data_IF_059045711823
#
_entry.id   IF_059045711823
#
_cell.length_a   1.000
_cell.length_b   1.000
_cell.length_c   1.000
_cell.angle_alpha   90.00
_cell.angle_beta   90.00
_cell.angle_gamma   90.00
#
_symmetry.space_group_name_H-M   'P 1'
#
loop_
_entity.id
_entity.type
_entity.pdbx_description
1 polymer ?
#
# COMPACT_ATOMS: atom_id res chain seq x y z
N UNK A 1 -10.04 -5.10 25.92
CA UNK A 1 -9.45 -5.59 24.92
C UNK A 1 -9.97 -4.73 23.65
N UNK A 2 -9.08 -3.88 23.10
CA UNK A 2 -9.08 -3.19 22.27
C UNK A 2 -10.29 -3.93 20.75
N UNK A 3 -11.09 -3.25 20.71
CA UNK A 3 -12.20 -3.32 19.50
C UNK A 3 -10.47 -3.77 17.95
N UNK A 4 -11.17 -4.99 17.22
CA UNK A 4 -9.80 -4.77 16.40
C UNK A 4 -10.58 -3.95 14.88
N UNK A 5 -10.39 -3.16 14.39
CA UNK A 5 -11.09 -2.37 13.63
C UNK A 5 -11.34 -2.91 12.27
N UNK A 6 -13.21 -2.47 12.45
CA UNK A 6 -13.97 -3.13 11.10
C UNK A 6 -13.15 -2.58 9.72
N UNK A 7 -13.40 -3.65 8.61
CA UNK A 7 -12.94 -3.07 7.62
C UNK A 7 -12.74 -1.90 6.99
N UNK A 8 -14.23 -1.17 7.42
CA UNK A 8 -14.26 0.11 7.06
C UNK A 8 -13.46 1.66 7.49
N UNK A 9 -12.71 0.68 8.89
CA UNK A 9 -11.51 1.58 9.55
C UNK A 9 -10.55 1.42 8.63
N UNK A 10 -10.11 0.07 8.86
CA UNK A 10 -9.18 -0.51 8.07
C UNK A 10 -9.16 0.52 6.30
N UNK A 11 -10.13 0.52 5.66
CA UNK A 11 -9.99 1.14 4.45
C UNK A 11 -9.88 2.96 4.34
N UNK A 12 -10.32 3.41 5.83
CA UNK A 12 -9.62 4.53 5.64
C UNK A 12 -8.26 5.23 6.23
N UNK A 13 -7.46 4.19 7.00
CA UNK A 13 -6.11 3.88 7.06
C UNK A 13 -5.19 3.37 5.72
N UNK A 14 -5.77 3.34 4.50
CA UNK A 14 -5.19 3.25 3.45
C UNK A 14 -4.40 4.55 3.24
N UNK A 15 -2.61 4.16 3.14
CA UNK A 15 -1.96 5.14 2.81
C UNK A 15 -1.89 5.78 1.36
N UNK A 16 -1.97 7.12 1.81
CA UNK A 16 -1.83 7.73 0.14
C UNK A 16 -0.84 7.90 -0.74
N UNK A 17 -1.18 8.09 -1.85
CA UNK A 17 -0.11 7.94 -2.93
C UNK A 17 1.02 8.73 -2.83
N UNK A 18 1.10 10.00 -2.07
CA UNK A 18 1.84 10.50 -1.57
C UNK A 18 3.32 10.20 -0.75
N UNK A 19 2.21 9.37 0.08
CA UNK A 19 2.93 8.95 1.33
C UNK A 19 4.04 8.03 0.89
N UNK A 20 3.36 7.20 0.22
CA UNK A 20 4.19 5.72 -0.61
C UNK A 20 5.12 6.07 -1.40
N UNK A 21 4.84 7.31 -2.12
CA UNK A 21 6.22 7.80 -2.88
C UNK A 21 7.37 8.40 -2.25
N UNK A 22 7.04 9.34 -0.81
CA UNK A 22 8.31 9.84 -0.11
C UNK A 22 8.63 8.34 0.54
N UNK A 23 8.55 7.26 -0.12
CA UNK A 23 9.63 6.00 0.90
C UNK A 23 10.86 6.09 0.44
N UNK A 24 11.67 6.34 0.89
CA UNK A 24 13.61 6.18 0.39
C UNK A 24 13.86 5.12 -0.43
N UNK A 25 12.99 4.08 0.36
CA UNK A 25 12.99 2.80 -0.64
C UNK A 25 13.07 2.65 -2.09
N UNK A 26 12.36 3.45 -2.71
CA UNK A 26 11.73 3.12 -4.13
C UNK A 26 12.72 4.46 -4.64
N UNK A 27 13.94 4.78 -4.69
CA UNK A 27 15.02 5.29 -5.44
C UNK A 27 15.21 4.58 -6.25
N UNK A 28 16.16 3.56 -5.56
CA UNK A 28 16.60 2.57 -6.92
C UNK A 28 15.94 2.11 -8.06
N UNK A 29 14.18 2.34 -7.79
CA UNK A 29 13.12 1.92 -8.72
C UNK A 29 12.98 2.77 -9.44
N UNK A 30 12.93 4.15 -8.71
CA UNK A 30 12.44 5.17 -9.72
C UNK A 30 13.99 5.29 -10.21
N UNK A 31 15.29 5.00 -10.36
CA UNK A 31 16.26 5.12 -11.22
C UNK A 31 15.74 3.95 -12.41
N UNK A 32 15.52 2.98 -12.01
CA UNK A 32 15.43 1.90 -13.32
C UNK A 32 14.24 1.63 -14.10
N UNK A 33 12.86 2.06 -13.45
CA UNK A 33 11.65 1.93 -13.80
C UNK A 33 11.12 3.12 -14.69
N UNK A 34 11.55 3.79 -13.56
CA UNK A 34 11.00 5.74 -14.25
C UNK A 34 9.72 5.93 -12.98
N UNK A 35 9.25 7.01 -12.81
CA UNK A 35 8.47 6.98 -12.07
C UNK A 35 7.13 7.11 -12.04
N UNK A 36 6.40 6.78 -13.33
CA UNK A 36 5.33 6.35 -13.78
C UNK A 36 5.02 5.26 -12.93
N UNK A 37 5.92 4.42 -13.92
CA UNK A 37 6.08 2.54 -13.95
C UNK A 37 5.89 2.64 -11.87
N UNK A 38 6.86 2.96 -11.02
CA UNK A 38 6.66 3.03 -9.54
C UNK A 38 5.27 3.20 -8.80
N UNK A 39 4.73 4.48 -9.64
CA UNK A 39 3.22 5.00 -9.30
C UNK A 39 2.26 3.71 -9.96
N UNK A 40 2.22 3.44 -11.22
CA UNK A 40 1.35 1.91 -11.65
C UNK A 40 1.94 0.98 -10.32
N UNK A 41 2.46 0.44 -9.90
CA UNK A 41 2.72 -0.63 -9.32
C UNK A 41 2.57 -0.30 -8.01
N UNK A 42 2.68 0.80 -7.36
CA UNK A 42 2.26 1.18 -6.12
C UNK A 42 0.56 1.61 -5.93
N UNK A 43 0.15 1.27 -7.30
CA UNK A 43 -1.25 1.81 -7.64
C UNK A 43 -2.00 0.20 -7.61
N UNK A 44 -1.70 -0.70 -8.21
CA UNK A 44 -1.61 -2.12 -8.30
C UNK A 44 -1.99 -2.69 -6.58
N UNK A 45 -0.73 -2.50 -6.14
CA UNK A 45 -0.44 -2.72 -4.76
C UNK A 45 -1.56 -1.74 -4.06
N UNK A 46 -2.12 -0.70 -3.98
CA UNK A 46 -3.17 -0.40 -3.25
C UNK A 46 -4.27 -0.94 -3.11
N UNK A 47 -4.51 -1.42 -4.89
CA UNK A 47 -6.00 -2.07 -4.71
C UNK A 47 -6.08 -3.32 -4.39
N UNK A 48 -4.89 -4.43 -4.25
CA UNK A 48 -5.11 -5.40 -3.89
C UNK A 48 -5.48 -5.43 -2.21
N UNK A 49 -4.23 -4.71 -1.59
CA UNK A 49 -4.73 -4.30 -0.27
C UNK A 49 -5.68 -3.63 0.39
N UNK A 50 -6.40 -3.09 -0.59
CA UNK A 50 -8.02 -2.76 -0.45
C UNK A 50 -9.21 -3.80 -0.80
N UNK A 51 -8.99 -4.69 -1.64
CA UNK A 51 -9.28 -5.39 -1.99
C UNK A 51 -9.34 -6.83 -0.61
N UNK A 52 -8.32 -7.02 -0.35
CA UNK A 52 -7.88 -8.16 0.81
C UNK A 52 -9.05 -7.65 1.96
N UNK A 53 -8.71 -5.82 2.25
CA UNK A 53 -9.58 -5.45 3.71
C UNK A 53 -11.24 -5.58 3.30
N UNK A 54 -11.36 -5.55 1.89
CA UNK A 54 -12.92 -5.78 2.00
C UNK A 54 -13.59 -7.50 1.79
N UNK A 55 -12.67 -8.41 1.85
CA UNK A 55 -12.56 -9.33 1.78
C UNK A 55 -12.87 -9.83 3.61
N UNK A 56 -12.78 -8.78 4.19
CA UNK A 56 -12.39 -8.99 5.49
C UNK A 56 -10.91 -9.87 6.20
N UNK A 57 -9.79 -10.24 5.22
CA UNK A 57 -8.71 -10.58 5.56
C UNK A 57 -8.11 -9.51 6.11
N UNK A 58 -7.34 -10.46 6.96
CA UNK A 58 -6.10 -9.54 8.15
C UNK A 58 -5.19 -8.96 7.68
N UNK A 59 -5.23 -8.04 6.75
CA UNK A 59 -4.44 -7.18 6.25
C UNK A 59 -4.31 -5.94 7.19
N UNK A 60 -3.13 -5.56 6.97
CA UNK A 60 -2.46 -4.31 7.69
C UNK A 60 -2.77 -3.26 6.43
N UNK A 61 -3.52 -1.75 6.75
CA UNK A 61 -2.84 -0.71 5.36
C UNK A 61 -1.76 -0.39 6.23
N UNK A 62 -0.96 -0.36 6.01
CA UNK A 62 0.32 0.25 6.24
C UNK A 62 1.29 0.82 5.11
N UNK A 63 2.00 1.74 4.83
CA UNK A 63 3.07 1.84 4.12
C UNK A 63 4.11 0.75 3.43
N UNK A 64 4.98 0.52 4.41
CA UNK A 64 5.70 -0.28 4.48
C UNK A 64 4.80 -2.21 3.89
N UNK A 65 3.59 -2.46 4.52
CA UNK A 65 2.79 -3.68 4.07
C UNK A 65 2.28 -3.81 2.25
N UNK A 66 2.09 -2.23 1.90
CA UNK A 66 1.82 -1.94 0.35
C UNK A 66 3.58 -1.77 -0.25
N UNK A 67 4.26 -1.29 0.07
CA UNK A 67 5.88 -1.70 -0.48
C UNK A 67 5.84 -2.95 -0.77
N UNK A 68 5.61 -3.70 0.89
CA UNK A 68 6.23 -4.99 0.07
C UNK A 68 6.13 -6.02 -0.39
N UNK A 69 4.16 -5.48 -0.59
CA UNK A 69 3.61 -6.37 -2.09
C UNK A 69 4.16 -5.68 -3.14
N UNK A 70 4.31 -4.72 -3.15
CA UNK A 70 4.78 -4.41 -4.65
C UNK A 70 5.92 -4.25 -5.19
N UNK A 71 7.04 -4.46 -4.11
CA UNK A 71 8.29 -4.57 -4.70
C UNK A 71 9.01 -5.86 -4.21
N UNK A 72 8.50 -7.41 -3.89
CA UNK A 72 9.08 -8.45 -3.47
C UNK A 72 10.77 -8.84 -3.23
#
# INVERSE_FOLDING_TARGET
MKPQPSGREKLRSLPSMDLLLSIPELEPYFSSLGRETVKSVLSEALKVTREKIMLGEDTVPSPEAVFTLAFP
#
